data_IF_280997829214
#
_entry.id   IF_280997829214
#
_cell.length_a   1.000
_cell.length_b   1.000
_cell.length_c   1.000
_cell.angle_alpha   90.00
_cell.angle_beta   90.00
_cell.angle_gamma   90.00
#
_symmetry.space_group_name_H-M   'P 1'
#
loop_
_entity.id
_entity.type
_entity.pdbx_description
1 polymer ?
#
# COMPACT_ATOMS: atom_id res chain seq x y z
N UNK A 1 12.91 5.91 9.26
CA UNK A 1 13.89 5.60 8.69
C UNK A 1 14.26 6.99 7.41
N UNK A 2 15.34 7.84 7.17
CA UNK A 2 15.69 8.57 6.49
C UNK A 2 16.03 8.14 5.09
N UNK A 3 16.56 7.08 4.93
CA UNK A 3 17.12 6.69 4.37
C UNK A 3 16.32 5.73 3.51
N UNK A 4 15.14 5.24 4.14
CA UNK A 4 14.56 4.59 3.53
C UNK A 4 13.37 5.43 2.65
N UNK A 5 13.02 6.84 3.68
CA UNK A 5 12.26 7.46 2.68
C UNK A 5 13.08 7.92 1.60
N UNK A 6 14.08 8.11 1.41
CA UNK A 6 15.03 8.87 0.60
C UNK A 6 14.95 8.02 -0.73
N UNK A 7 15.19 6.37 -0.74
CA UNK A 7 14.86 5.25 -1.75
C UNK A 7 13.91 5.42 -2.07
N UNK A 8 13.05 5.30 -1.40
CA UNK A 8 11.63 4.93 -1.74
C UNK A 8 10.85 6.33 -2.64
N UNK A 9 11.66 7.78 -2.26
CA UNK A 9 10.95 8.61 -3.23
C UNK A 9 11.69 8.46 -4.55
N UNK A 10 13.02 8.22 -4.35
CA UNK A 10 13.77 8.09 -5.28
C UNK A 10 12.99 6.81 -6.40
N UNK A 11 12.83 5.64 -5.89
CA UNK A 11 12.08 4.49 -6.68
C UNK A 11 10.73 5.15 -7.40
N UNK A 12 10.11 6.11 -6.80
CA UNK A 12 8.80 6.91 -7.39
C UNK A 12 8.91 7.65 -8.35
N UNK A 13 10.15 7.98 -8.40
CA UNK A 13 10.58 8.92 -9.27
C UNK A 13 10.99 8.55 -10.79
N UNK A 14 11.58 7.15 -10.29
CA UNK A 14 11.66 6.35 -11.76
C UNK A 14 10.65 6.06 -12.40
N UNK A 15 9.66 5.54 -11.65
CA UNK A 15 8.19 5.05 -12.62
C UNK A 15 8.25 6.28 -14.06
N UNK A 16 8.23 5.69 -14.90
CA UNK A 16 7.88 6.06 -16.66
C UNK A 16 6.53 6.31 -16.15
N UNK A 17 5.83 8.17 -16.41
CA UNK A 17 4.36 8.19 -16.74
C UNK A 17 3.96 8.11 -15.40
N UNK A 18 2.84 7.84 -15.40
CA UNK A 18 2.04 6.91 -14.05
C UNK A 18 1.76 8.69 -13.12
N UNK A 19 1.06 9.61 -13.42
CA UNK A 19 1.10 10.97 -13.12
C UNK A 19 -0.22 10.63 -12.00
N UNK A 20 -1.13 10.22 -11.84
CA UNK A 20 -1.91 9.90 -10.74
C UNK A 20 -1.07 9.24 -9.35
N UNK A 21 -0.14 8.64 -9.39
CA UNK A 21 0.29 7.74 -8.98
C UNK A 21 1.12 8.55 -8.06
N UNK A 22 2.09 9.31 -8.74
CA UNK A 22 3.04 10.42 -8.24
C UNK A 22 2.44 11.64 -7.61
N UNK A 23 1.42 11.81 -8.41
CA UNK A 23 0.26 12.84 -7.23
C UNK A 23 -0.39 12.47 -6.42
N UNK A 24 -0.77 11.01 -6.02
CA UNK A 24 -0.95 10.64 -5.03
C UNK A 24 -0.10 10.46 -3.42
N UNK A 25 1.56 9.89 -4.51
CA UNK A 25 2.14 10.00 -3.41
C UNK A 25 2.59 11.38 -3.00
N UNK A 26 2.14 12.60 -3.75
CA UNK A 26 2.79 13.76 -3.04
C UNK A 26 1.89 14.08 -2.43
N UNK A 27 0.99 13.96 -2.55
CA UNK A 27 -0.48 14.96 -1.48
C UNK A 27 -0.32 13.85 -0.15
N UNK A 28 0.09 12.59 -0.24
CA UNK A 28 0.58 11.95 1.23
C UNK A 28 1.67 12.50 1.63
N UNK A 29 2.79 12.79 0.65
CA UNK A 29 4.09 13.49 1.66
C UNK A 29 4.03 14.38 2.61
N UNK A 30 2.67 15.41 1.74
CA UNK A 30 2.16 16.79 2.60
C UNK A 30 1.73 16.51 3.57
N UNK A 31 1.04 15.48 3.77
CA UNK A 31 -0.06 14.95 4.74
C UNK A 31 0.88 14.56 5.83
N UNK A 32 1.62 14.17 5.33
CA UNK A 32 2.37 13.22 6.49
C UNK A 32 3.73 14.21 6.67
N UNK A 33 4.16 15.22 6.21
CA UNK A 33 4.66 16.80 6.45
C UNK A 33 4.08 17.40 7.23
N UNK A 34 3.05 17.23 7.24
CA UNK A 34 1.86 18.38 7.92
C UNK A 34 2.02 17.59 9.80
N UNK A 35 1.49 16.31 9.61
CA UNK A 35 1.60 15.69 10.84
C UNK A 35 2.70 15.80 11.58
N UNK A 36 4.17 15.62 11.19
CA UNK A 36 5.38 15.40 11.51
C UNK A 36 5.29 17.35 12.04
N UNK A 37 5.11 17.91 11.75
CA UNK A 37 5.75 19.45 12.27
C UNK A 37 4.29 19.47 12.99
N UNK A 38 3.35 19.20 13.63
CA UNK A 38 2.30 18.98 15.18
C UNK A 38 1.20 19.30 14.67
N UNK A 39 0.51 19.24 13.52
CA UNK A 39 -0.62 18.96 12.96
C UNK A 39 -1.05 17.59 13.38
N UNK A 40 -2.62 17.60 13.69
CA UNK A 40 -3.59 16.55 13.75
C UNK A 40 -2.96 15.25 13.18
N UNK A 41 -2.68 14.06 13.59
CA UNK A 41 -2.05 12.88 13.26
C UNK A 41 -3.30 11.85 12.32
N UNK A 42 -4.84 12.32 13.24
CA UNK A 42 -5.85 11.69 12.63
C UNK A 42 -6.10 11.89 11.02
N UNK A 43 -6.00 12.98 10.39
CA UNK A 43 -5.66 13.44 8.91
C UNK A 43 -4.68 12.23 8.25
N UNK A 44 -3.93 11.27 8.99
CA UNK A 44 -3.63 9.81 8.26
C UNK A 44 -4.54 8.73 8.71
N UNK A 45 -5.94 8.63 9.14
CA UNK A 45 -5.98 7.77 9.49
C UNK A 45 -7.39 7.70 8.38
N UNK A 46 -6.99 8.49 7.35
CA UNK A 46 -8.23 8.26 6.21
C UNK A 46 -7.94 6.55 5.59
N UNK A 47 -8.87 6.64 4.61
CA UNK A 47 -9.37 5.43 3.94
C UNK A 47 -8.29 4.98 3.33
N UNK A 48 -6.93 4.26 2.98
CA UNK A 48 -6.00 4.21 2.95
C UNK A 48 -6.16 2.80 1.80
N UNK A 49 -7.50 2.27 1.62
CA UNK A 49 -7.85 1.21 0.27
C UNK A 49 -7.46 1.98 -0.96
N UNK A 50 -6.78 1.40 -1.89
CA UNK A 50 -7.25 2.10 -3.52
C UNK A 50 -6.98 0.78 -4.37
N UNK A 51 -8.23 1.36 -5.43
CA UNK A 51 -7.77 0.73 -6.46
C UNK A 51 -7.11 0.51 -7.43
N UNK A 52 -6.04 -0.01 -8.16
CA UNK A 52 -5.50 -0.23 -9.54
C UNK A 52 -6.00 -0.54 -10.47
N UNK A 53 -6.44 -0.28 -11.37
CA UNK A 53 -6.68 -0.08 -12.72
C UNK A 53 -5.86 -0.10 -13.82
N UNK A 54 -5.79 -1.62 -14.71
CA UNK A 54 -5.22 -0.94 -15.91
C UNK A 54 -4.67 -2.19 -16.51
N UNK A 55 -4.43 -2.05 -18.12
CA UNK A 55 -3.99 -3.63 -18.70
C UNK A 55 -2.90 -4.21 -17.87
N UNK A 56 -2.86 -5.57 -18.15
CA UNK A 56 -1.85 -6.40 -18.08
C UNK A 56 -0.58 -5.97 -17.98
N UNK A 57 0.53 -5.95 -17.38
CA UNK A 57 2.07 -5.46 -17.84
C UNK A 57 2.30 -4.37 -17.49
N UNK A 58 1.13 -3.15 -16.68
CA UNK A 58 1.52 -2.12 -16.63
C UNK A 58 2.36 -1.71 -15.19
N UNK A 59 2.77 -2.78 -14.36
CA UNK A 59 3.35 -2.22 -13.19
C UNK A 59 2.10 -2.21 -12.40
N UNK A 60 1.48 -3.06 -12.35
CA UNK A 60 0.17 -2.61 -11.29
C UNK A 60 0.51 -3.12 -9.45
N UNK A 61 1.03 -4.24 -9.64
CA UNK A 61 1.84 -4.81 -8.59
C UNK A 61 2.79 -4.05 -8.18
N UNK A 62 3.90 -3.47 -8.99
CA UNK A 62 5.18 -3.04 -8.62
C UNK A 62 4.97 -1.53 -7.82
N UNK A 63 3.75 -0.58 -8.43
CA UNK A 63 3.24 0.57 -7.68
C UNK A 63 2.90 0.00 -6.30
N UNK A 64 1.79 -1.06 -6.04
CA UNK A 64 1.21 -0.90 -4.99
C UNK A 64 2.10 -1.42 -4.13
N UNK A 65 3.45 -2.10 -4.26
CA UNK A 65 4.34 -2.87 -3.09
C UNK A 65 5.03 -1.05 -2.75
N UNK A 66 5.34 -0.18 -3.65
CA UNK A 66 6.10 0.71 -3.42
C UNK A 66 5.10 1.72 -2.69
N UNK A 67 4.05 1.70 -3.29
CA UNK A 67 3.11 2.97 -2.36
C UNK A 67 2.84 1.91 -0.80
N UNK A 68 2.92 0.50 -0.45
CA UNK A 68 2.90 -0.10 1.01
C UNK A 68 4.29 0.65 1.48
N UNK A 69 5.39 0.44 0.88
CA UNK A 69 6.74 0.81 1.44
C UNK A 69 6.94 2.18 1.47
N UNK A 70 6.53 2.83 0.70
CA UNK A 70 6.29 4.14 1.09
C UNK A 70 5.39 4.85 2.76
N UNK A 71 4.47 4.51 2.38
CA UNK A 71 3.09 4.25 3.83
C UNK A 71 4.28 3.80 5.10
N UNK A 72 5.10 2.72 5.28
CA UNK A 72 5.32 2.19 5.84
C UNK A 72 6.44 3.46 6.03
N UNK A 73 7.53 3.75 5.38
CA UNK A 73 8.95 4.17 5.64
C UNK A 73 8.53 5.79 6.19
N UNK A 74 6.98 6.02 5.88
CA UNK A 74 6.41 7.82 6.49
C UNK A 74 5.78 7.55 7.72
N UNK A 75 6.07 6.13 8.47
CA UNK A 75 5.46 5.42 9.59
C UNK A 75 3.51 5.62 9.77
N UNK A 76 2.99 5.39 8.65
CA UNK A 76 1.60 4.99 8.46
C UNK A 76 1.24 4.21 8.42
N UNK A 77 1.82 3.06 7.83
CA UNK A 77 1.95 1.38 8.31
C UNK A 77 3.02 1.45 9.20
N UNK A 78 2.47 0.63 10.09
CA UNK A 78 3.91 -0.21 11.32
C UNK A 78 4.57 -1.08 10.85
N UNK A 79 4.03 -1.56 9.84
CA UNK A 79 4.81 -2.95 9.49
C UNK A 79 4.78 -2.80 8.07
N UNK A 80 6.26 -3.30 7.91
CA UNK A 80 6.58 -3.15 5.96
C UNK A 80 6.31 -4.99 5.53
N UNK A 81 4.81 -5.18 5.84
CA UNK A 81 4.29 -6.68 5.45
C UNK A 81 3.57 -5.83 4.05
N UNK A 82 4.12 -7.11 3.24
CA UNK A 82 3.15 -7.02 1.81
C UNK A 82 2.48 -8.42 1.28
N UNK A 83 1.56 -8.88 1.71
CA UNK A 83 0.88 -9.84 1.54
C UNK A 83 -0.20 -9.91 -0.02
N UNK A 84 0.06 -10.25 -1.04
CA UNK A 84 -0.44 -10.72 -2.27
C UNK A 84 -1.10 -11.82 -2.48
N UNK A 85 -2.36 -12.19 -2.52
CA UNK A 85 -3.43 -12.98 -2.79
C UNK A 85 -4.00 -12.59 -4.13
N UNK A 86 -4.22 -13.52 -5.26
CA UNK A 86 -5.13 -13.78 -5.98
C UNK A 86 -6.05 -14.19 -5.99
N UNK A 87 -7.40 -14.08 -6.92
CA UNK A 87 -8.61 -14.48 -6.56
C UNK A 87 -8.88 -16.03 -6.13
N UNK A 88 -8.00 -17.18 -6.66
CA UNK A 88 -7.96 -18.20 -6.55
C UNK A 88 -6.77 -18.70 -4.67
N UNK A 89 -6.34 -17.93 -4.63
CA UNK A 89 -5.52 -17.91 -3.43
C UNK A 89 -6.66 -17.47 -1.87
N UNK A 90 -7.85 -16.74 -2.39
CA UNK A 90 -8.67 -16.36 -1.47
C UNK A 90 -10.33 -17.54 -1.11
N UNK A 91 -10.39 -18.42 -2.67
CA UNK A 91 -11.48 -18.94 -2.64
C UNK A 91 -11.19 -20.30 -1.83
N UNK A 92 -11.91 -20.82 -0.97
CA UNK A 92 -11.72 -22.02 -0.58
C UNK A 92 -12.17 -23.80 -0.86
N UNK A 93 -10.86 -24.38 -0.73
CA UNK A 93 -11.37 -25.88 -1.59
C UNK A 93 -12.97 -26.37 -1.34
N UNK A 94 -13.32 -26.36 -0.17
CA UNK A 94 -14.88 -26.75 0.47
C UNK A 94 -15.52 -25.85 0.79
N UNK A 95 -17.35 -26.17 0.87
CA UNK A 95 -18.32 -25.15 1.70
C UNK A 95 -18.02 -25.10 3.01
N UNK A 96 -18.05 -23.66 3.25
CA UNK A 96 -17.14 -23.07 4.32
C UNK A 96 -15.99 -22.37 4.69
N UNK A 97 -15.01 -22.68 3.81
CA UNK A 97 -13.74 -22.28 3.79
C UNK A 97 -13.09 -20.80 3.00
N UNK A 98 -13.98 -20.29 2.35
CA UNK A 98 -13.41 -19.06 1.73
C UNK A 98 -13.60 -18.17 3.00
N UNK A 99 -14.68 -17.96 3.67
CA UNK A 99 -14.74 -16.70 5.11
C UNK A 99 -13.37 -17.47 5.70
N UNK A 100 -12.98 -18.09 6.09
CA UNK A 100 -11.74 -18.37 6.57
C UNK A 100 -10.58 -17.87 6.37
N UNK A 101 -10.49 -18.47 4.96
CA UNK A 101 -8.98 -18.05 4.08
C UNK A 101 -8.84 -16.56 4.01
N UNK A 102 -10.38 -15.71 4.03
CA UNK A 102 -10.54 -14.17 3.63
C UNK A 102 -9.91 -13.59 5.13
N UNK A 103 -9.92 -14.46 5.89
CA UNK A 103 -9.99 -13.32 7.38
C UNK A 103 -7.95 -13.96 7.74
N UNK A 104 -7.79 -15.11 7.19
CA UNK A 104 -6.38 -15.31 7.27
C UNK A 104 -5.59 -14.20 6.32
N UNK A 105 -6.21 -13.88 5.19
CA UNK A 105 -5.26 -13.34 4.35
C UNK A 105 -5.14 -11.50 5.12
N UNK A 106 -6.45 -11.27 5.65
CA UNK A 106 -6.24 -10.37 6.31
C UNK A 106 -5.29 -9.88 7.47
N UNK A 107 -5.16 -10.81 8.12
CA UNK A 107 -4.63 -11.31 9.32
C UNK A 107 -3.30 -11.15 9.02
N UNK A 108 -2.48 -11.94 7.90
CA UNK A 108 -1.13 -12.16 7.73
C UNK A 108 -0.90 -10.75 7.11
N UNK A 109 -1.70 -9.99 6.42
CA UNK A 109 -1.67 -8.67 5.57
C UNK A 109 -1.23 -7.67 7.52
N UNK A 110 -1.92 -7.45 8.69
CA UNK A 110 -2.31 -7.04 9.67
C UNK A 110 -1.13 -5.86 9.93
N UNK A 111 -1.53 -4.67 10.00
CA UNK A 111 -0.23 -3.50 10.46
C UNK A 111 0.56 -3.36 8.86
N UNK A 112 0.41 -3.87 7.82
CA UNK A 112 1.33 -3.79 6.54
C UNK A 112 -0.33 -3.40 5.21
N UNK A 113 0.30 -4.09 4.07
CA UNK A 113 -0.73 -4.05 3.09
C UNK A 113 -1.21 -5.36 2.52
N UNK A 114 -2.49 -5.39 2.07
CA UNK A 114 -2.89 -6.78 1.07
C UNK A 114 -3.12 -6.38 -0.21
N UNK A 115 -2.29 -6.66 -0.95
CA UNK A 115 -3.30 -6.61 -2.60
C UNK A 115 -3.45 -7.66 -2.95
N UNK A 116 -4.72 -7.30 -3.62
CA UNK A 116 -5.69 -8.48 -4.14
C UNK A 116 -5.53 -8.33 -5.47
N UNK A 117 -5.03 -9.21 -6.20
CA UNK A 117 -4.91 -9.66 -7.90
C UNK A 117 -5.96 -10.01 -8.59
#
# INVERSE_FOLDING_TARGET
DPELRQRVAAEVTRLTGMANVKAFIQEMSRTVAFVERGGDPRVLQTSLNLRLTGNPGTGKTTVARLIGKYLYAHGVLPRDTFVERNALALKGQFVGQTAPTVVEAVRDAMGGCLFID
#
